data_IF_820763368700
#
_entry.id   IF_820763368700
#
_cell.length_a   1.000
_cell.length_b   1.000
_cell.length_c   1.000
_cell.angle_alpha   90.00
_cell.angle_beta   90.00
_cell.angle_gamma   90.00
#
_symmetry.space_group_name_H-M   'P 1'
#
loop_
_entity.id
_entity.type
_entity.pdbx_description
1 polymer ?
#
# COMPACT_ATOMS: atom_id res chain seq x y z
N UNK A 1 -20.80 -18.75 -5.23
CA UNK A 1 -20.97 -16.70 -4.61
C UNK A 1 -20.55 -16.07 -5.67
N UNK A 2 -21.14 -15.14 -6.99
CA UNK A 2 -21.14 -14.85 -7.85
C UNK A 2 -21.41 -13.25 -7.41
N UNK A 3 -20.18 -12.88 -7.29
CA UNK A 3 -20.02 -10.54 -6.99
C UNK A 3 -20.36 -10.15 -8.55
N UNK A 4 -21.54 -9.89 -7.93
CA UNK A 4 -22.40 -8.99 -9.28
C UNK A 4 -21.18 -7.28 -10.18
N UNK A 5 -21.17 -7.09 -11.03
CA UNK A 5 -19.66 -6.33 -11.41
C UNK A 5 -20.23 -4.89 -10.91
N UNK A 6 -19.55 -5.07 -9.68
CA UNK A 6 -19.56 -3.13 -9.24
C UNK A 6 -18.84 -2.43 -10.09
N UNK A 7 -20.10 -1.02 -10.27
CA UNK A 7 -19.63 -0.17 -11.57
C UNK A 7 -19.27 0.94 -11.01
N UNK A 8 -18.17 1.34 -10.49
CA UNK A 8 -17.50 2.05 -9.74
C UNK A 8 -16.10 2.44 -10.47
N UNK A 9 -15.69 3.46 -9.96
CA UNK A 9 -14.31 4.02 -9.87
C UNK A 9 -13.52 2.92 -9.30
N UNK A 10 -12.66 3.09 -10.60
CA UNK A 10 -11.46 2.07 -10.08
C UNK A 10 -11.22 1.86 -8.75
N UNK A 11 -11.36 1.11 -8.35
CA UNK A 11 -10.68 0.10 -6.95
C UNK A 11 -9.35 -0.22 -7.18
N UNK A 12 -8.90 0.76 -6.00
CA UNK A 12 -7.06 -0.20 -5.95
C UNK A 12 -6.64 -0.14 -4.36
N UNK A 13 -6.25 -1.35 -4.29
CA UNK A 13 -5.84 -1.84 -3.01
C UNK A 13 -4.15 -1.47 -2.66
N UNK A 14 -4.24 -1.09 -1.09
CA UNK A 14 -2.74 -1.08 -0.58
C UNK A 14 -2.56 -2.28 0.88
N UNK A 15 -1.68 -2.63 0.04
CA UNK A 15 -1.42 -3.84 1.26
C UNK A 15 -0.21 -2.96 2.07
N UNK A 16 -0.84 -3.05 3.31
CA UNK A 16 -0.26 -2.39 4.65
C UNK A 16 0.34 -3.38 5.46
N UNK A 17 1.41 -2.93 5.51
CA UNK A 17 2.07 -3.18 6.87
C UNK A 17 3.14 -4.65 6.73
N UNK A 18 3.37 -5.47 5.35
CA UNK A 18 4.05 -6.51 4.94
C UNK A 18 4.95 -6.72 5.93
N UNK A 19 5.20 -8.22 6.81
CA UNK A 19 6.24 -8.28 7.13
C UNK A 19 7.54 -9.00 6.43
N UNK A 20 8.88 -8.35 6.58
CA UNK A 20 9.81 -8.62 6.03
C UNK A 20 10.18 -10.02 5.49
N UNK A 21 9.88 -10.97 6.23
CA UNK A 21 9.46 -12.44 5.45
C UNK A 21 8.64 -12.52 4.34
N UNK A 22 8.04 -12.19 3.50
CA UNK A 22 7.48 -11.90 2.31
C UNK A 22 8.05 -10.77 1.80
N UNK A 23 7.99 -11.94 0.36
CA UNK A 23 8.58 -11.45 -0.94
C UNK A 23 7.10 -10.50 -1.20
N UNK A 24 7.75 -9.49 -1.50
CA UNK A 24 6.30 -7.89 -2.08
C UNK A 24 5.63 -8.44 -3.17
N UNK A 25 6.55 -8.81 -4.47
CA UNK A 25 5.83 -9.03 -5.82
C UNK A 25 5.01 -10.97 -5.17
N UNK A 26 4.70 -11.93 -4.73
CA UNK A 26 4.43 -12.65 -4.25
C UNK A 26 2.86 -12.49 -3.30
N UNK A 27 3.28 -11.31 -2.74
CA UNK A 27 2.15 -10.91 -1.34
C UNK A 27 0.92 -10.17 -2.58
N UNK A 28 1.63 -9.20 -3.90
CA UNK A 28 0.74 -8.11 -4.38
C UNK A 28 -0.17 -9.46 -5.33
N UNK A 29 0.26 -10.56 -5.57
CA UNK A 29 -0.20 -11.66 -7.04
C UNK A 29 -1.35 -12.22 -6.31
N UNK A 30 -1.60 -12.58 -4.66
CA UNK A 30 -1.97 -13.17 -3.60
C UNK A 30 -3.28 -12.20 -3.68
N UNK A 31 -3.02 -10.93 -3.38
CA UNK A 31 -3.92 -10.06 -3.02
C UNK A 31 -4.84 -9.75 -4.07
N UNK A 32 -4.15 -9.62 -5.33
CA UNK A 32 -5.02 -9.56 -6.99
C UNK A 32 -6.10 -10.67 -7.38
N UNK A 33 -5.22 -11.71 -6.57
CA UNK A 33 -5.86 -12.88 -7.04
C UNK A 33 -7.23 -13.41 -6.14
N UNK A 34 -7.23 -12.80 -4.86
CA UNK A 34 -8.11 -13.14 -3.76
C UNK A 34 -9.16 -11.83 -3.52
N UNK A 35 -9.03 -10.57 -4.09
CA UNK A 35 -10.15 -9.73 -3.78
C UNK A 35 -10.46 -8.86 -5.74
N UNK A 36 -9.61 -9.87 -6.92
CA UNK A 36 -9.95 -9.16 -8.11
C UNK A 36 -9.83 -7.71 -8.49
N UNK A 37 -8.97 -7.05 -7.72
CA UNK A 37 -8.36 -5.37 -7.84
C UNK A 37 -6.92 -5.11 -8.02
N UNK A 38 -7.28 -4.43 -8.38
CA UNK A 38 -5.23 -4.18 -8.51
C UNK A 38 -4.80 -3.33 -7.46
N UNK A 39 -3.65 -4.03 -7.01
CA UNK A 39 -2.94 -3.14 -5.93
C UNK A 39 -2.17 -2.40 -5.84
N UNK A 40 -2.16 -0.96 -5.85
CA UNK A 40 -1.03 0.24 -5.64
C UNK A 40 -0.01 0.13 -5.29
N UNK A 41 -0.04 -0.37 -3.98
CA UNK A 41 1.35 -0.95 -3.37
C UNK A 41 1.37 -2.26 -2.17
N UNK A 42 2.81 -2.59 -2.25
CA UNK A 42 2.49 -3.27 -0.98
C UNK A 42 3.51 -2.57 0.13
N UNK A 43 3.11 -1.90 0.66
CA UNK A 43 4.08 -0.74 2.02
C UNK A 43 4.49 -2.28 3.00
N UNK A 44 5.90 -2.18 3.37
CA UNK A 44 7.05 -2.65 4.04
C UNK A 44 6.32 -2.27 6.01
N UNK A 45 6.31 -3.00 6.36
CA UNK A 45 6.85 -2.77 7.96
C UNK A 45 7.91 -1.88 8.38
N UNK A 46 7.52 -0.85 9.24
CA UNK A 46 8.43 0.07 9.48
C UNK A 46 8.90 0.18 10.88
N UNK A 47 9.80 0.14 11.24
CA UNK A 47 9.90 -0.10 12.88
C UNK A 47 9.94 1.53 13.15
N UNK A 48 10.34 2.18 12.55
CA UNK A 48 10.73 4.21 12.76
C UNK A 48 9.09 4.49 12.15
N UNK A 49 8.13 4.14 11.57
CA UNK A 49 7.03 4.51 11.54
C UNK A 49 5.96 3.95 12.88
N UNK A 50 6.17 3.10 13.19
CA UNK A 50 6.03 2.69 14.59
C UNK A 50 6.00 3.55 15.53
N UNK A 51 7.89 3.53 15.72
CA UNK A 51 7.85 4.73 16.84
C UNK A 51 7.87 5.92 16.68
N UNK A 52 7.64 6.61 15.40
CA UNK A 52 7.16 7.78 15.64
C UNK A 52 6.04 7.97 15.84
N UNK A 53 4.92 6.87 15.56
CA UNK A 53 3.52 7.08 15.87
C UNK A 53 2.80 8.19 16.05
N UNK A 54 1.86 8.99 16.62
CA UNK A 54 1.23 10.31 16.49
C UNK A 54 1.89 11.14 16.86
N UNK A 55 3.32 11.37 17.34
CA UNK A 55 3.98 12.28 17.44
C UNK A 55 4.73 13.02 16.64
N UNK A 56 4.03 12.94 15.08
CA UNK A 56 4.65 13.36 14.14
C UNK A 56 3.71 13.02 12.54
N UNK A 57 4.04 13.76 11.40
CA UNK A 57 3.75 13.02 10.33
C UNK A 57 4.92 12.47 9.80
N UNK A 58 4.80 11.25 9.54
CA UNK A 58 5.90 10.70 9.00
C UNK A 58 6.91 10.94 7.65
N UNK A 59 5.84 11.05 6.42
CA UNK A 59 6.21 11.47 5.06
C UNK A 59 7.10 12.94 5.27
N UNK A 60 7.10 13.96 6.43
CA UNK A 60 7.29 14.75 6.39
C UNK A 60 8.78 14.99 7.71
N UNK A 61 8.89 14.12 8.21
CA UNK A 61 10.09 13.45 9.17
C UNK A 61 11.25 12.66 8.70
N UNK A 62 10.75 11.87 8.04
CA UNK A 62 11.26 10.80 6.81
C UNK A 62 11.16 11.12 5.44
N UNK A 63 11.72 11.88 4.59
CA UNK A 63 11.13 12.58 3.38
C UNK A 63 11.77 11.09 2.50
N UNK A 64 13.35 10.41 2.71
CA UNK A 64 13.77 9.70 2.12
C UNK A 64 14.00 8.61 2.19
N UNK A 65 12.87 8.27 3.09
CA UNK A 65 12.15 6.76 3.47
C UNK A 65 11.56 6.12 2.09
N UNK A 66 12.06 4.77 2.13
CA UNK A 66 11.30 4.10 0.88
C UNK A 66 9.80 4.03 1.18
N UNK A 67 9.16 3.90 2.45
CA UNK A 67 7.65 4.22 2.64
C UNK A 67 7.20 5.91 1.76
N UNK A 68 8.31 6.62 2.04
CA UNK A 68 8.22 8.29 1.77
C UNK A 68 7.46 8.09 0.32
N UNK A 69 8.70 7.41 -0.30
CA UNK A 69 8.49 7.33 -1.87
C UNK A 69 7.39 6.46 -2.15
N UNK A 70 6.53 5.27 -1.54
CA UNK A 70 5.93 4.92 -1.87
C UNK A 70 4.33 5.51 -1.85
N UNK A 71 4.49 6.19 -0.92
CA UNK A 71 3.00 6.83 -0.66
C UNK A 71 3.01 7.99 -1.33
N UNK A 72 4.31 8.68 -1.90
CA UNK A 72 4.01 9.66 -3.57
C UNK A 72 4.02 9.00 -4.60
N UNK A 73 3.93 7.49 -5.23
CA UNK A 73 3.81 6.85 -5.90
C UNK A 73 2.56 6.47 -6.05
N UNK A 74 1.89 5.86 -4.94
CA UNK A 74 0.27 6.05 -4.53
C UNK A 74 -0.58 7.32 -5.03
N UNK A 75 0.38 8.43 -4.18
CA UNK A 75 -0.54 9.54 -4.45
C UNK A 75 -0.95 9.88 -5.94
N UNK A 76 0.46 9.95 -6.67
CA UNK A 76 0.61 10.39 -8.06
C UNK A 76 -0.80 9.24 -9.07
N UNK A 77 -0.67 7.75 -8.52
CA UNK A 77 -1.86 7.11 -9.07
C UNK A 77 -2.74 7.84 -8.86
N UNK A 78 -3.51 8.25 -7.88
CA UNK A 78 -5.08 8.65 -7.74
C UNK A 78 -5.23 10.03 -7.90
N UNK A 79 -3.87 11.14 -8.16
CA UNK A 79 -4.28 12.71 -8.77
C UNK A 79 -4.08 11.93 -10.51
N UNK A 80 -4.49 11.18 -11.27
CA UNK A 80 -5.04 10.97 -12.72
C UNK A 80 -6.09 11.58 -13.01
#
# INVERSE_FOLDING_TARGET
MRVNPVDHRAFLDIVNKTPPAFNPVEVQARVEEAYGCDVAAVLSHSDEMMTLASTGVFALRYPDHPLTTSYQAIAAQLMG
#
